data_IF_890899029352
#
_entry.id   IF_890899029352
#
_cell.length_a   1.000
_cell.length_b   1.000
_cell.length_c   1.000
_cell.angle_alpha   90.00
_cell.angle_beta   90.00
_cell.angle_gamma   90.00
#
_symmetry.space_group_name_H-M   'P 1'
#
loop_
_entity.id
_entity.type
_entity.pdbx_description
1 polymer ?
#
# COMPACT_ATOMS: atom_id res chain seq x y z
N UNK A 1 2.37 11.96 27.87
CA UNK A 1 2.70 11.56 26.74
C UNK A 1 1.91 11.06 25.74
N UNK A 2 1.58 11.91 24.73
CA UNK A 2 0.42 11.28 23.56
C UNK A 2 1.11 10.02 23.26
N UNK A 3 0.15 9.30 23.54
CA UNK A 3 0.54 7.62 22.27
C UNK A 3 -0.07 8.19 21.05
N UNK A 4 -0.20 9.31 20.67
CA UNK A 4 -0.67 9.74 18.81
C UNK A 4 0.70 9.22 17.96
N UNK A 5 0.55 8.07 17.02
CA UNK A 5 1.88 7.87 16.24
C UNK A 5 1.09 8.81 15.20
N UNK A 6 2.10 9.67 14.79
CA UNK A 6 2.06 10.60 13.71
C UNK A 6 2.14 9.85 12.55
N UNK A 7 0.34 10.16 11.69
CA UNK A 7 -0.14 9.50 10.69
C UNK A 7 1.08 10.11 9.28
N UNK A 8 1.67 9.01 8.34
CA UNK A 8 2.59 9.74 7.26
C UNK A 8 2.15 9.29 6.27
N UNK A 9 1.81 10.38 5.12
CA UNK A 9 1.74 9.55 3.92
C UNK A 9 2.59 8.86 3.22
N UNK A 10 2.32 7.29 2.76
CA UNK A 10 3.25 6.89 1.39
C UNK A 10 2.83 6.15 0.56
N UNK A 11 3.43 6.51 0.06
CA UNK A 11 3.16 5.46 -2.22
C UNK A 11 3.07 4.18 -1.87
N UNK A 12 1.96 3.55 -2.17
CA UNK A 12 1.56 2.54 -2.32
C UNK A 12 1.52 1.46 -3.66
N UNK A 13 2.22 0.63 -4.16
CA UNK A 13 2.42 0.09 -5.21
C UNK A 13 1.90 -1.31 -5.36
N UNK A 14 0.78 -2.06 -5.82
CA UNK A 14 0.13 -3.15 -5.76
C UNK A 14 0.45 -4.01 -7.10
N UNK A 15 1.48 -4.77 -6.69
CA UNK A 15 1.64 -6.08 -7.91
C UNK A 15 0.83 -7.53 -7.64
N UNK A 16 0.14 -7.29 -8.61
CA UNK A 16 -1.23 -8.35 -9.05
C UNK A 16 -0.76 -9.64 -9.05
N UNK A 17 0.35 -9.50 -9.87
CA UNK A 17 0.82 -11.18 -10.81
C UNK A 17 1.48 -12.00 -9.18
N UNK A 18 1.66 -11.26 -8.29
CA UNK A 18 2.48 -11.84 -6.76
C UNK A 18 1.14 -11.23 -5.81
N UNK A 19 0.31 -10.88 -5.47
CA UNK A 19 -0.52 -10.55 -4.77
C UNK A 19 -0.22 -9.86 -3.70
N UNK A 20 1.10 -8.51 -4.25
CA UNK A 20 1.73 -8.25 -3.23
C UNK A 20 1.83 -6.67 -2.87
N UNK A 21 1.55 -5.95 -1.83
CA UNK A 21 1.79 -3.95 -1.45
C UNK A 21 2.92 -3.88 -0.99
N UNK A 22 3.22 -3.04 -1.96
CA UNK A 22 4.81 -2.95 -1.71
C UNK A 22 4.36 -1.31 -1.34
N UNK A 23 5.19 -0.59 -0.68
CA UNK A 23 4.67 0.84 0.26
C UNK A 23 6.66 1.54 -0.21
N UNK A 24 6.27 2.73 -0.55
CA UNK A 24 7.76 3.45 -1.20
C UNK A 24 7.57 4.84 0.09
N UNK A 25 8.45 5.76 0.54
CA UNK A 25 8.24 6.81 0.55
C UNK A 25 7.52 7.70 0.12
N UNK A 26 7.64 7.83 -1.16
CA UNK A 26 6.98 8.92 -2.52
C UNK A 26 7.18 8.12 -3.57
N UNK A 27 6.30 8.52 -4.00
CA UNK A 27 6.35 7.93 -5.79
C UNK A 27 7.27 8.15 -6.67
N UNK A 28 8.05 9.16 -6.22
CA UNK A 28 9.96 9.27 -6.77
C UNK A 28 10.47 8.53 -6.67
N UNK A 29 10.28 7.48 -5.29
CA UNK A 29 11.02 6.84 -4.68
C UNK A 29 10.70 5.29 -5.85
N UNK A 30 9.24 4.88 -5.86
CA UNK A 30 8.92 4.02 -6.78
C UNK A 30 9.41 4.48 -8.64
N UNK A 31 9.00 5.00 -9.11
CA UNK A 31 9.62 5.56 -10.13
C UNK A 31 11.29 5.33 -10.55
N UNK A 32 11.71 5.43 -9.98
CA UNK A 32 13.53 5.18 -9.88
C UNK A 32 13.57 3.97 -9.43
N UNK A 33 12.96 2.77 -9.18
CA UNK A 33 12.77 1.86 -8.42
C UNK A 33 13.93 1.58 -7.10
N UNK A 34 13.80 2.44 -6.35
CA UNK A 34 14.71 2.38 -5.44
C UNK A 34 13.86 1.22 -4.25
N UNK A 35 14.87 0.69 -3.45
CA UNK A 35 14.54 -0.08 -2.25
C UNK A 35 13.40 0.66 -0.91
N UNK A 36 11.81 -0.60 -1.81
CA UNK A 36 10.55 -0.36 -0.89
C UNK A 36 10.90 -0.34 0.46
N UNK A 37 10.11 0.60 1.25
CA UNK A 37 9.90 0.02 2.77
C UNK A 37 9.30 -1.27 3.18
N UNK A 38 8.38 -1.53 3.08
CA UNK A 38 7.76 -2.80 3.11
C UNK A 38 7.28 -3.52 2.16
N UNK A 39 7.34 -4.75 1.97
CA UNK A 39 6.21 -5.61 1.21
C UNK A 39 5.39 -6.38 2.32
N UNK A 40 3.96 -6.49 2.00
CA UNK A 40 2.86 -7.06 2.45
C UNK A 40 2.41 -8.36 1.56
N UNK A 41 2.15 -9.13 1.49
CA UNK A 41 1.64 -10.32 1.11
C UNK A 41 0.31 -10.60 1.48
N UNK A 42 -0.96 -10.65 0.30
CA UNK A 42 -1.87 -10.42 0.63
C UNK A 42 -2.94 -11.82 -0.19
N UNK A 43 -1.65 -12.95 -0.25
CA UNK A 43 -3.02 -14.11 -0.19
C UNK A 43 -3.92 -14.23 0.71
N UNK A 44 -4.46 -14.04 1.86
CA UNK A 44 -5.19 -13.88 3.12
C UNK A 44 -5.45 -12.86 2.92
N UNK A 45 -4.97 -11.39 2.67
CA UNK A 45 -6.09 -10.32 2.86
C UNK A 45 -7.82 -10.26 2.46
N UNK A 46 -8.58 -10.16 3.33
CA UNK A 46 -10.00 -10.08 3.16
C UNK A 46 -10.02 -8.25 2.55
N UNK A 47 -10.37 -8.39 1.06
CA UNK A 47 -10.39 -7.10 0.57
C UNK A 47 -12.21 -6.73 0.69
N UNK A 48 -12.62 -5.93 0.43
CA UNK A 48 -13.92 -5.22 0.36
C UNK A 48 -13.66 -4.36 -0.50
N UNK A 49 -14.83 -4.93 -1.67
CA UNK A 49 -15.18 -3.75 -2.76
C UNK A 49 -16.08 -2.82 -2.08
N UNK A 50 -14.79 -1.52 -2.34
CA UNK A 50 -15.73 -0.29 -1.75
C UNK A 50 -17.09 0.30 -2.23
N UNK A 51 -18.26 0.27 -1.70
CA UNK A 51 -19.91 0.14 -2.89
C UNK A 51 -19.95 1.63 -3.75
N UNK A 52 -19.00 2.35 -3.45
CA UNK A 52 -18.82 3.43 -4.62
C UNK A 52 -17.71 3.99 -5.53
N UNK A 53 -17.09 2.90 -5.85
CA UNK A 53 -15.86 3.09 -6.87
C UNK A 53 -15.76 1.90 -7.42
N UNK A 54 -15.96 1.53 -9.02
CA UNK A 54 -15.18 0.75 -9.53
C UNK A 54 -13.46 0.29 -9.36
N UNK A 55 -12.70 1.02 -8.83
CA UNK A 55 -11.64 1.11 -8.83
C UNK A 55 -10.79 1.48 -7.32
N UNK A 56 -12.15 1.49 -6.25
CA UNK A 56 -11.30 1.56 -4.87
C UNK A 56 -11.21 -0.04 -4.72
N UNK A 57 -10.14 -0.37 -3.95
CA UNK A 57 -10.01 -1.52 -3.12
C UNK A 57 -9.34 -1.12 -1.66
N UNK A 58 -10.19 -1.69 -0.40
CA UNK A 58 -9.97 -1.55 0.18
C UNK A 58 -9.16 -2.54 1.05
N UNK A 59 -8.07 -2.74 1.38
CA UNK A 59 -7.29 -3.56 2.17
C UNK A 59 -7.06 -3.82 3.51
#
# INVERSE_FOLDING_TARGET
FSLLKSRKRMFFALEECKNLLISYKDEMDFVKKKKPLEQIVLDHAACTLGENSETEFII
#
